data_IF_369299074649
#
_entry.id   IF_369299074649
#
_cell.length_a   1.000
_cell.length_b   1.000
_cell.length_c   1.000
_cell.angle_alpha   90.00
_cell.angle_beta   90.00
_cell.angle_gamma   90.00
#
_symmetry.space_group_name_H-M   'P 1'
#
loop_
_entity.id
_entity.type
_entity.pdbx_description
1 polymer ?
#
# COMPACT_ATOMS: atom_id res chain seq x y z
N UNK A 1 24.59 -7.50 7.94
CA UNK A 1 24.39 -9.05 7.09
C UNK A 1 23.96 -9.23 7.87
N UNK A 2 23.04 -9.62 7.24
CA UNK A 2 21.67 -11.25 8.20
C UNK A 2 22.92 -12.79 8.48
N UNK A 3 22.59 -13.23 9.34
CA UNK A 3 23.43 -14.16 9.33
C UNK A 3 22.58 -15.89 8.94
N UNK A 4 23.03 -16.24 7.75
CA UNK A 4 22.59 -16.83 6.85
C UNK A 4 22.42 -18.45 7.84
N UNK A 5 22.81 -18.65 8.81
CA UNK A 5 22.96 -19.89 9.94
C UNK A 5 21.79 -19.92 10.44
N UNK A 6 21.00 -18.81 10.31
CA UNK A 6 19.79 -19.09 11.73
C UNK A 6 18.56 -19.07 10.72
N UNK A 7 17.72 -19.83 11.45
CA UNK A 7 16.19 -20.58 10.69
C UNK A 7 15.16 -18.61 10.45
N UNK A 8 15.28 -18.77 9.53
CA UNK A 8 13.92 -17.70 9.50
C UNK A 8 12.35 -18.15 7.88
N UNK A 9 11.64 -17.06 8.06
CA UNK A 9 10.68 -17.87 7.44
C UNK A 9 10.09 -16.68 6.50
N UNK A 10 10.22 -16.37 5.03
CA UNK A 10 9.93 -15.53 4.00
C UNK A 10 8.46 -15.95 3.60
N UNK A 11 7.66 -14.93 3.20
CA UNK A 11 5.99 -15.27 2.72
C UNK A 11 5.38 -13.89 1.83
N UNK A 12 5.39 -14.38 0.78
CA UNK A 12 4.65 -13.05 -0.33
C UNK A 12 3.62 -13.65 -0.58
N UNK A 13 2.37 -12.96 -0.13
CA UNK A 13 1.01 -13.64 -0.57
C UNK A 13 0.35 -12.90 -1.84
N UNK A 14 1.02 -11.44 -1.49
CA UNK A 14 0.23 -11.04 -2.70
C UNK A 14 0.81 -11.30 -4.39
N UNK A 15 -0.28 -11.53 -5.12
CA UNK A 15 0.47 -11.15 -6.49
C UNK A 15 0.43 -9.77 -6.84
N UNK A 16 1.60 -9.84 -7.64
CA UNK A 16 2.32 -8.33 -8.08
C UNK A 16 2.24 -8.67 -9.64
N UNK A 17 1.33 -7.36 -9.98
CA UNK A 17 1.69 -7.03 -11.66
C UNK A 17 2.02 -6.31 -12.07
N UNK A 18 3.13 -5.87 -12.53
CA UNK A 18 4.01 -4.35 -12.93
C UNK A 18 4.09 -4.62 -14.16
N UNK A 19 4.44 -3.16 -14.07
CA UNK A 19 4.56 -2.42 -16.23
C UNK A 19 4.35 -0.90 -16.21
N UNK A 20 4.65 -0.33 -17.41
CA UNK A 20 4.02 0.39 -17.72
C UNK A 20 2.31 0.02 -18.82
N UNK A 21 1.32 0.26 -18.16
CA UNK A 21 0.17 0.47 -19.09
C UNK A 21 -0.42 -0.96 -18.34
N UNK A 22 0.48 -1.68 -17.35
CA UNK A 22 -0.48 -2.83 -16.65
C UNK A 22 -1.58 -2.86 -15.62
N UNK A 23 -2.75 -1.53 -15.96
CA UNK A 23 -3.53 -1.11 -14.80
C UNK A 23 -4.90 -1.93 -15.99
N UNK A 24 -4.70 -2.08 -16.97
CA UNK A 24 -5.97 -2.86 -17.88
C UNK A 24 -5.81 -4.30 -17.16
N UNK A 25 -5.01 -4.60 -16.07
CA UNK A 25 -5.12 -5.89 -15.78
C UNK A 25 -6.40 -6.54 -14.77
N UNK A 26 -6.75 -4.88 -14.30
CA UNK A 26 -7.64 -4.94 -12.84
C UNK A 26 -8.96 -5.74 -13.53
N UNK A 27 -9.47 -5.67 -14.60
CA UNK A 27 -10.82 -6.51 -14.88
C UNK A 27 -10.68 -7.88 -14.54
N UNK A 28 -9.50 -8.68 -15.45
CA UNK A 28 -9.18 -9.69 -15.29
C UNK A 28 -8.76 -10.66 -14.26
N UNK A 29 -7.87 -9.85 -12.87
CA UNK A 29 -7.68 -10.16 -11.39
C UNK A 29 -9.33 -9.42 -11.18
N UNK A 30 -10.20 -8.76 -11.42
CA UNK A 30 -11.00 -8.80 -10.26
C UNK A 30 -12.26 -9.98 -10.80
N UNK A 31 -11.58 -10.57 -11.83
CA UNK A 31 -12.78 -11.74 -12.72
C UNK A 31 -12.46 -13.34 -11.98
N UNK A 32 -10.93 -13.21 -11.88
CA UNK A 32 -10.23 -14.52 -11.53
C UNK A 32 -10.20 -14.67 -10.22
N UNK A 33 -10.71 -13.50 -9.55
CA UNK A 33 -10.94 -13.49 -7.82
C UNK A 33 -12.43 -13.14 -7.72
N UNK A 34 -13.39 -13.40 -8.19
CA UNK A 34 -14.88 -13.46 -8.29
C UNK A 34 -15.31 -12.20 -8.08
N UNK A 35 -14.45 -10.86 -7.65
CA UNK A 35 -14.82 -9.52 -7.57
C UNK A 35 -15.68 -8.85 -8.31
N UNK A 36 -16.89 -9.05 -8.01
CA UNK A 36 -17.79 -8.48 -8.86
C UNK A 36 -18.19 -7.50 -8.58
N UNK A 37 -18.35 -6.27 -7.09
CA UNK A 37 -19.31 -5.22 -6.52
C UNK A 37 -17.96 -4.59 -5.57
N UNK A 38 -17.02 -3.85 -6.53
CA UNK A 38 -15.89 -3.55 -5.53
C UNK A 38 -16.11 -1.77 -4.90
N UNK A 39 -15.85 -1.70 -3.44
CA UNK A 39 -16.02 -0.42 -3.35
C UNK A 39 -13.88 0.23 -3.24
N UNK A 40 -14.03 1.28 -4.05
CA UNK A 40 -12.85 1.61 -4.28
C UNK A 40 -12.94 2.72 -3.24
N UNK A 41 -11.81 2.61 -2.47
CA UNK A 41 -10.95 3.34 -1.65
C UNK A 41 -9.66 3.87 -2.14
N UNK A 42 -10.36 5.47 -1.77
CA UNK A 42 -9.55 6.64 -2.62
C UNK A 42 -9.33 7.60 -1.98
N UNK A 43 -8.26 9.03 -2.47
CA UNK A 43 -8.43 10.04 -2.09
C UNK A 43 -8.38 11.34 -2.80
N UNK A 44 -8.87 12.44 -2.03
CA UNK A 44 -8.99 13.52 -3.11
C UNK A 44 -7.97 14.02 -4.11
N UNK A 45 -6.98 13.58 -3.58
CA UNK A 45 -5.73 14.01 -4.42
C UNK A 45 -5.45 12.92 -5.49
N UNK A 46 -5.91 11.65 -5.65
CA UNK A 46 -5.67 10.53 -6.70
C UNK A 46 -6.48 11.32 -7.55
N UNK A 47 -7.99 11.74 -7.20
CA UNK A 47 -9.87 12.19 -7.90
C UNK A 47 -8.95 13.22 -8.67
N UNK A 48 -8.45 14.25 -7.57
CA UNK A 48 -8.12 15.72 -8.34
C UNK A 48 -7.34 15.19 -9.39
N UNK A 49 -5.83 14.76 -10.08
CA UNK A 49 -4.93 14.23 -10.36
C UNK A 49 -5.53 13.02 -12.19
N UNK A 50 -7.05 13.02 -11.44
CA UNK A 50 -7.38 12.27 -12.68
C UNK A 50 -7.56 10.53 -13.05
N UNK A 51 -6.71 10.03 -12.05
CA UNK A 51 -6.32 8.94 -11.88
C UNK A 51 -7.39 7.59 -11.43
N UNK A 52 -8.19 8.51 -10.48
CA UNK A 52 -9.49 7.20 -10.40
C UNK A 52 -10.35 7.63 -11.42
N UNK A 53 -10.56 8.14 -12.40
CA UNK A 53 -11.18 8.76 -13.77
C UNK A 53 -10.80 6.96 -14.40
N UNK A 54 -9.69 6.72 -14.75
CA UNK A 54 -9.36 5.88 -15.40
C UNK A 54 -9.36 4.49 -14.89
N UNK A 55 -9.75 4.19 -14.00
CA UNK A 55 -10.17 3.38 -13.12
C UNK A 55 -11.54 3.41 -13.00
N UNK A 56 -12.15 3.94 -12.91
CA UNK A 56 -13.63 3.96 -13.19
C UNK A 56 -14.35 3.24 -14.26
N UNK A 57 -13.49 4.26 -15.45
CA UNK A 57 -13.88 4.00 -16.55
C UNK A 57 -13.78 2.53 -17.01
N UNK A 58 -12.71 1.63 -17.03
CA UNK A 58 -12.45 0.47 -16.79
C UNK A 58 -13.29 -0.26 -16.23
N UNK A 59 -14.01 0.22 -14.81
CA UNK A 59 -14.92 -0.77 -14.15
C UNK A 59 -16.41 -0.83 -15.18
N UNK A 60 -16.76 0.81 -15.28
CA UNK A 60 -17.94 1.01 -16.59
C UNK A 60 -17.91 0.37 -17.40
N UNK A 61 -17.04 0.39 -18.49
CA UNK A 61 -16.58 -0.45 -19.24
C UNK A 61 -16.89 -1.68 -19.71
N UNK A 62 -16.91 -2.61 -18.81
CA UNK A 62 -16.92 -3.57 -18.37
C UNK A 62 -18.28 -3.86 -17.32
N UNK A 63 -19.18 -3.37 -17.65
CA UNK A 63 -20.21 -3.41 -16.72
C UNK A 63 -20.53 -3.74 -15.07
N UNK A 64 -19.43 -3.21 -14.35
CA UNK A 64 -19.04 -3.87 -12.85
C UNK A 64 -19.64 -2.83 -12.29
N UNK A 65 -20.72 -3.02 -11.15
CA UNK A 65 -20.92 -2.25 -10.41
C UNK A 65 -20.05 -1.72 -9.55
N UNK A 66 -19.47 -0.62 -9.20
CA UNK A 66 -19.01 -0.07 -7.69
C UNK A 66 -19.71 1.15 -7.03
N UNK A 67 -18.78 1.58 -5.71
CA UNK A 67 -18.72 2.84 -4.99
C UNK A 67 -17.87 3.12 -4.81
N UNK A 68 -17.27 4.60 -4.63
CA UNK A 68 -16.01 5.29 -4.20
C UNK A 68 -16.55 5.59 -2.80
N UNK A 69 -14.99 5.46 -2.66
CA UNK A 69 -14.89 6.66 -1.43
C UNK A 69 -14.31 6.89 -1.14
N UNK A 70 -14.02 8.36 -1.51
CA UNK A 70 -12.86 9.51 -1.58
C UNK A 70 -12.49 9.91 -0.26
N UNK A 71 -12.57 9.73 0.74
CA UNK A 71 -13.02 10.47 2.18
C UNK A 71 -11.88 10.03 2.86
N UNK A 72 -10.67 9.37 2.19
CA UNK A 72 -9.40 9.27 3.17
C UNK A 72 -8.42 10.48 2.66
N UNK A 73 -8.27 10.69 4.30
CA UNK A 73 -7.41 12.30 4.68
C UNK A 73 -5.81 11.65 4.64
N UNK A 74 -4.85 12.59 4.30
CA UNK A 74 -3.41 11.96 4.92
C UNK A 74 -3.28 11.48 6.67
N UNK A 75 -1.91 10.63 6.77
CA UNK A 75 -2.32 10.14 8.16
C UNK A 75 -3.68 9.04 8.00
N UNK A 76 -3.97 8.46 7.83
CA UNK A 76 -5.52 7.97 7.33
C UNK A 76 -6.12 7.73 9.29
N UNK A 77 -7.15 8.18 9.36
CA UNK A 77 -8.18 7.91 10.41
C UNK A 77 -8.97 6.71 10.90
N UNK A 78 -8.82 6.22 11.92
CA UNK A 78 -9.93 5.66 12.51
C UNK A 78 -11.19 5.72 11.98
N UNK A 79 -11.47 6.91 11.86
CA UNK A 79 -13.17 7.78 11.45
C UNK A 79 -13.17 7.33 10.07
N UNK A 80 -12.31 7.68 9.47
CA UNK A 80 -12.25 7.20 7.87
C UNK A 80 -12.09 5.80 7.44
N UNK A 81 -11.52 5.05 7.96
CA UNK A 81 -11.84 3.18 8.41
C UNK A 81 -13.50 3.10 8.75
N UNK A 82 -13.95 3.12 9.65
CA UNK A 82 -15.58 2.92 9.95
C UNK A 82 -16.20 3.66 8.47
N UNK A 83 -16.23 4.42 8.12
CA UNK A 83 -16.50 4.85 7.19
C UNK A 83 -16.75 4.44 6.43
N UNK A 84 -15.46 4.38 6.04
CA UNK A 84 -15.16 3.32 4.15
C UNK A 84 -16.02 1.57 4.35
N UNK A 85 -16.01 1.16 5.42
CA UNK A 85 -16.81 0.07 5.92
C UNK A 85 -18.05 -0.50 6.12
N UNK A 86 -18.88 1.47 6.60
CA UNK A 86 -20.07 1.04 6.48
C UNK A 86 -20.55 1.19 5.18
N UNK A 87 -19.95 2.17 4.13
CA UNK A 87 -20.11 2.06 2.69
C UNK A 87 -20.31 0.79 2.45
N UNK A 88 -18.69 -0.09 2.41
CA UNK A 88 -18.85 -1.36 1.82
C UNK A 88 -19.95 -2.11 2.36
N UNK A 89 -20.29 -1.95 3.25
CA UNK A 89 -21.41 -3.15 3.88
C UNK A 89 -22.85 -2.49 3.39
N UNK A 90 -22.83 -1.04 3.23
CA UNK A 90 -24.59 -0.61 2.50
C UNK A 90 -24.50 -1.01 1.31
N UNK A 91 -23.91 -1.38 0.43
CA UNK A 91 -23.70 -2.11 -0.68
C UNK A 91 -23.80 -3.31 -0.93
N UNK A 92 -23.10 -4.01 0.00
CA UNK A 92 -22.73 -5.37 0.28
C UNK A 92 -21.47 -5.59 -0.88
N UNK A 93 -20.43 -4.86 -0.97
CA UNK A 93 -19.03 -4.96 -1.62
C UNK A 93 -18.59 -6.13 -1.11
N UNK A 94 -18.38 -6.73 -2.37
CA UNK A 94 -17.30 -8.41 -2.46
C UNK A 94 -16.17 -8.18 -2.29
N UNK A 95 -15.65 -6.84 -2.99
CA UNK A 95 -13.81 -6.72 -3.24
C UNK A 95 -13.60 -4.94 -2.91
N UNK A 96 -12.50 -4.40 -2.37
CA UNK A 96 -12.03 -3.70 -2.27
C UNK A 96 -10.80 -3.25 -3.34
N UNK A 97 -11.13 -2.06 -3.50
CA UNK A 97 -9.59 -1.30 -4.42
C UNK A 97 -9.38 -0.47 -4.04
N UNK A 98 -7.96 -0.47 -3.56
CA UNK A 98 -7.17 0.42 -2.99
C UNK A 98 -6.46 1.67 -4.48
N UNK A 99 -6.34 2.62 -3.95
CA UNK A 99 -6.28 3.47 -5.16
C UNK A 99 -5.60 4.77 -4.63
N UNK A 100 -3.92 5.02 -4.29
CA UNK A 100 -3.56 5.84 -3.74
C UNK A 100 -2.16 5.94 -3.37
N UNK A 101 -1.26 6.65 -2.27
CA UNK A 101 -0.28 6.47 -1.88
C UNK A 101 -0.44 5.27 -0.70
N UNK A 102 0.49 5.23 0.40
CA UNK A 102 0.18 4.70 1.61
C UNK A 102 -0.91 4.81 2.37
N UNK A 103 -1.49 6.03 2.27
CA UNK A 103 -3.02 6.50 3.00
C UNK A 103 -4.34 5.83 2.76
N UNK A 104 -4.70 5.72 1.73
CA UNK A 104 -5.58 4.94 0.80
C UNK A 104 -5.51 3.36 1.19
N UNK A 105 -4.45 3.30 0.86
CA UNK A 105 -3.92 1.31 0.89
C UNK A 105 -4.23 1.16 2.66
N UNK A 106 -3.70 1.80 3.50
CA UNK A 106 -3.97 1.06 4.71
C UNK A 106 -5.13 1.49 4.75
N UNK A 107 -5.96 2.48 5.02
CA UNK A 107 -7.89 2.79 5.30
C UNK A 107 -8.03 1.62 4.46
N UNK A 108 -7.54 1.02 3.30
CA UNK A 108 -8.53 -0.56 2.41
C UNK A 108 -7.83 -1.31 3.41
N UNK A 109 -6.78 -1.79 3.56
CA UNK A 109 -6.82 -3.19 4.62
C UNK A 109 -7.56 -2.96 5.94
N UNK A 110 -7.54 -1.51 6.20
CA UNK A 110 -8.74 -1.87 7.37
C UNK A 110 -9.63 -1.88 7.04
N UNK A 111 -10.26 -1.75 6.35
CA UNK A 111 -11.66 -1.46 6.16
C UNK A 111 -11.87 -3.10 5.98
N UNK A 112 -10.93 -3.32 4.94
CA UNK A 112 -11.09 -5.30 5.04
C UNK A 112 -10.87 -6.39 6.08
N UNK A 113 -10.26 -5.58 6.99
CA UNK A 113 -10.60 -5.88 8.49
C UNK A 113 -11.15 -5.95 9.27
N UNK A 114 -12.02 -4.75 9.41
CA UNK A 114 -13.56 -5.04 9.53
C UNK A 114 -14.73 -5.26 9.04
N UNK A 115 -14.40 -5.72 7.90
CA UNK A 115 -15.70 -6.08 6.95
C UNK A 115 -15.52 -7.84 7.51
N UNK A 116 -14.14 -8.28 7.42
CA UNK A 116 -13.89 -9.66 7.53
C UNK A 116 -14.03 -10.28 8.90
N UNK A 117 -14.28 -9.36 9.87
CA UNK A 117 -14.61 -9.19 11.78
C UNK A 117 -16.09 -9.11 12.09
N UNK A 118 -16.96 -8.53 10.72
CA UNK A 118 -18.07 -7.81 11.45
C UNK A 118 -18.05 -6.86 12.52
N UNK A 119 -16.69 -6.48 12.48
CA UNK A 119 -16.07 -5.29 13.51
C UNK A 119 -16.73 -3.76 13.42
N UNK A 120 -16.55 -3.09 13.92
CA UNK A 120 -17.65 -1.45 14.21
C UNK A 120 -16.35 -0.65 14.32
N UNK A 121 -15.29 -1.35 15.25
CA UNK A 121 -13.93 -0.21 15.44
C UNK A 121 -12.46 -1.07 15.25
N UNK A 122 -11.38 -0.31 14.21
CA UNK A 122 -10.32 -0.58 13.75
C UNK A 122 -9.86 -0.53 14.89
N UNK A 123 -9.89 0.07 16.06
CA UNK A 123 -8.94 -0.01 17.49
C UNK A 123 -8.95 -1.00 18.20
N UNK A 124 -9.90 -1.97 17.73
CA UNK A 124 -9.82 -3.53 18.83
C UNK A 124 -8.86 -4.28 18.16
N UNK A 125 -8.85 -4.11 16.95
CA UNK A 125 -7.52 -4.57 15.89
C UNK A 125 -6.41 -4.46 16.01
N UNK A 126 -5.83 -3.69 16.76
CA UNK A 126 -4.38 -2.66 16.88
C UNK A 126 -3.32 -4.15 17.12
N UNK A 127 -2.22 -4.09 16.92
CA UNK A 127 -1.16 -5.03 17.40
C UNK A 127 -0.64 -5.81 15.85
N UNK A 128 -0.25 -7.59 16.65
CA UNK A 128 -0.01 -8.34 15.49
C UNK A 128 -0.46 -9.61 15.58
N UNK A 129 -1.80 -9.66 16.31
CA UNK A 129 -2.61 -10.53 17.02
C UNK A 129 -4.00 -10.74 16.44
N UNK A 130 -4.14 -9.50 16.33
CA UNK A 130 -6.18 -9.31 16.67
C UNK A 130 -6.97 -9.66 14.93
N UNK A 131 -6.26 -9.36 13.88
CA UNK A 131 -6.60 -9.51 12.75
C UNK A 131 -6.14 -11.08 12.19
N UNK A 132 -7.41 -11.71 12.64
CA UNK A 132 -7.33 -13.46 11.96
C UNK A 132 -7.98 -13.93 10.95
N UNK A 133 -8.40 -13.24 10.56
CA UNK A 133 -9.35 -13.70 9.22
C UNK A 133 -8.79 -13.24 8.24
N UNK A 134 -9.10 -13.89 6.90
CA UNK A 134 -8.45 -13.33 5.68
C UNK A 134 -9.52 -12.40 5.34
N UNK A 135 -8.69 -11.17 4.53
CA UNK A 135 -10.10 -9.97 4.08
C UNK A 135 -10.46 -10.53 2.91
N UNK A 136 -11.57 -9.84 2.36
CA UNK A 136 -12.47 -9.65 1.26
C UNK A 136 -11.19 -9.42 0.09
N UNK A 137 -11.74 -10.07 -1.26
CA UNK A 137 -10.40 -9.19 -2.13
C UNK A 137 -10.25 -7.69 -2.40
N UNK A 138 -8.90 -8.02 -1.47
CA UNK A 138 -8.39 -6.49 -1.90
C UNK A 138 -7.21 -6.37 -3.23
N UNK A 139 -7.72 -5.52 -3.86
CA UNK A 139 -6.09 -5.08 -4.92
C UNK A 139 -6.12 -3.56 -4.78
N UNK A 140 -4.76 -3.84 -4.51
CA UNK A 140 -3.76 -2.16 -4.27
C UNK A 140 -3.09 -1.65 -5.47
N UNK A 141 -3.39 -0.74 -6.09
CA UNK A 141 -2.90 -0.13 -7.46
C UNK A 141 -2.07 1.78 -6.46
N UNK A 142 -1.01 1.10 -6.20
CA UNK A 142 0.15 2.45 -5.43
C UNK A 142 0.08 3.49 -6.56
N UNK A 143 0.01 4.86 -6.52
CA UNK A 143 -0.08 6.05 -7.17
C UNK A 143 1.50 6.40 -6.69
N UNK A 144 2.08 6.16 -5.32
CA UNK A 144 3.54 7.28 -5.09
C UNK A 144 4.60 6.36 -4.58
N UNK A 145 5.44 6.33 -5.12
CA UNK A 145 6.62 5.24 -4.71
C UNK A 145 7.58 5.71 -3.79
N UNK A 146 6.84 5.26 -2.39
CA UNK A 146 7.13 5.28 -0.88
C UNK A 146 7.12 4.02 -0.01
N UNK A 147 6.33 4.43 0.71
CA UNK A 147 5.51 3.37 1.51
C UNK A 147 5.97 1.71 1.22
N UNK A 148 5.89 1.62 -0.06
CA UNK A 148 5.39 -0.16 -0.44
C UNK A 148 4.25 -0.66 0.74
N UNK A 149 3.35 0.40 0.67
CA UNK A 149 2.45 -0.91 1.66
C UNK A 149 1.37 -1.51 0.90
N UNK A 150 1.09 -1.32 -0.52
CA UNK A 150 0.96 -2.46 -1.43
C UNK A 150 0.75 -3.92 -1.38
N UNK A 151 2.57 -3.98 -0.72
CA UNK A 151 3.26 -5.43 -0.50
C UNK A 151 3.13 -5.80 0.90
N UNK A 152 2.70 -5.21 2.17
CA UNK A 152 3.29 -5.10 3.34
C UNK A 152 1.94 -5.76 4.19
N UNK A 153 2.08 -5.91 5.12
CA UNK A 153 1.62 -7.41 5.93
C UNK A 153 0.75 -5.69 7.39
N UNK A 154 0.83 -4.52 7.23
CA UNK A 154 0.36 -3.97 8.38
C UNK A 154 0.21 -2.71 7.62
N UNK A 155 -0.94 -1.89 8.18
CA UNK A 155 -1.51 -0.98 8.29
C UNK A 155 -1.10 0.33 9.20
N UNK A 156 -1.42 1.48 9.18
CA UNK A 156 -1.03 2.42 10.09
C UNK A 156 -1.93 3.60 10.22
N UNK A 157 -2.84 3.40 10.98
CA UNK A 157 -4.13 4.06 11.35
C UNK A 157 -4.03 5.63 12.91
N UNK A 158 -4.00 6.49 12.34
CA UNK A 158 -4.05 7.43 13.66
C UNK A 158 -5.24 7.07 14.17
N UNK A 159 -5.55 6.72 15.84
CA UNK A 159 -6.65 7.20 16.38
C UNK A 159 -6.81 8.59 17.01
N UNK A 160 -8.10 9.02 16.22
CA UNK A 160 -8.10 10.25 16.61
C UNK A 160 -8.63 10.16 18.61
N UNK A 161 -8.82 9.63 19.08
CA UNK A 161 -8.92 9.89 20.71
C UNK A 161 -7.68 10.21 21.14
N UNK A 162 -7.05 8.82 21.15
CA UNK A 162 -5.44 8.95 21.63
C UNK A 162 -4.67 9.90 21.16
N UNK A 163 -4.70 10.38 19.79
CA UNK A 163 -3.24 11.14 19.16
C UNK A 163 -2.30 10.54 19.13
N UNK A 164 -2.11 9.19 18.28
CA UNK A 164 -1.22 8.27 18.27
C UNK A 164 -1.41 7.81 17.21
N UNK A 165 -0.23 7.20 16.52
CA UNK A 165 -0.21 6.16 15.39
C UNK A 165 -0.64 4.78 15.56
N UNK A 166 -1.39 3.95 15.31
CA UNK A 166 -1.66 2.55 15.84
C UNK A 166 -1.40 1.57 14.49
N UNK A 167 -1.08 0.60 14.60
CA UNK A 167 -0.51 -0.27 13.72
C UNK A 167 -1.42 -1.52 13.93
N UNK A 168 -1.92 -2.12 12.78
CA UNK A 168 -2.96 -3.63 12.20
C UNK A 168 -1.68 -4.11 11.43
N UNK A 169 -1.10 -5.45 12.17
CA UNK A 169 -0.18 -6.25 11.75
C UNK A 169 -0.77 -7.40 11.37
N UNK A 170 -1.10 -8.17 10.26
CA UNK A 170 -1.61 -9.43 10.55
C UNK A 170 -0.97 -10.28 8.88
N UNK A 171 -0.44 -11.33 8.75
CA UNK A 171 -0.73 -11.86 7.37
C UNK A 171 -1.69 -11.50 6.17
N UNK A 172 -3.22 -11.57 7.28
CA UNK A 172 -4.03 -11.77 6.71
C UNK A 172 -4.65 -10.00 6.10
N UNK A 173 -3.84 -9.24 6.64
CA UNK A 173 -3.99 -8.02 5.69
C UNK A 173 -3.56 -7.22 4.55
N UNK A 174 -2.57 -8.44 3.99
CA UNK A 174 -1.66 -8.38 2.60
C UNK A 174 -2.89 -8.71 1.65
N UNK A 175 -2.82 -7.73 0.42
CA UNK A 175 -3.16 -7.38 -0.30
C UNK A 175 -3.17 -8.59 -1.12
N UNK A 176 -4.21 -9.15 -2.12
CA UNK A 176 -4.47 -10.21 -2.74
C UNK A 176 -3.37 -10.35 -4.20
N UNK A 177 -3.98 -8.84 -4.99
CA UNK A 177 -3.09 -8.63 -5.54
C UNK A 177 -2.49 -7.10 -5.72
N UNK A 178 -1.17 -6.44 -5.83
CA UNK A 178 -0.72 -5.02 -5.64
C UNK A 178 -0.87 -4.94 -7.62
N UNK A 179 -1.16 -4.40 -8.24
CA UNK A 179 -0.67 -3.56 -9.49
C UNK A 179 -0.32 -2.44 -9.71
N UNK A 180 1.00 -2.27 -10.09
CA UNK A 180 2.13 -1.56 -10.07
C UNK A 180 2.31 -0.80 -11.26
N UNK A 181 1.59 0.41 -11.29
CA UNK A 181 1.52 0.69 -12.87
C UNK A 181 2.57 1.95 -13.02
N UNK A 182 3.74 2.14 -13.37
CA UNK A 182 4.42 3.10 -12.74
C UNK A 182 3.50 4.81 -13.59
N UNK A 183 2.92 4.46 -14.69
CA UNK A 183 2.31 5.65 -15.61
C UNK A 183 1.21 6.07 -14.41
N UNK A 184 0.62 5.79 -13.52
CA UNK A 184 -0.09 6.16 -12.68
C UNK A 184 0.43 7.07 -11.67
N UNK A 185 1.92 7.39 -11.62
CA UNK A 185 2.51 7.99 -10.44
C UNK A 185 3.25 9.30 -11.64
N UNK A 186 3.60 9.53 -12.80
CA UNK A 186 3.60 10.32 -13.72
C UNK A 186 3.16 11.78 -13.82
N UNK A 187 1.99 11.76 -12.94
CA UNK A 187 1.15 12.96 -12.69
C UNK A 187 2.13 13.64 -11.00
N UNK A 188 2.95 12.84 -10.45
CA UNK A 188 3.20 12.72 -8.84
C UNK A 188 3.89 14.11 -9.13
N UNK A 189 3.51 15.15 -7.93
CA UNK A 189 4.34 16.36 -8.09
C UNK A 189 5.83 16.65 -7.53
N UNK A 190 6.67 17.01 -7.67
CA UNK A 190 8.43 16.51 -7.74
C UNK A 190 8.37 16.44 -5.86
N UNK A 191 7.65 17.62 -5.27
CA UNK A 191 8.13 17.72 -3.79
C UNK A 191 7.06 16.35 -3.16
N UNK A 192 6.14 15.83 -3.23
CA UNK A 192 5.68 14.06 -3.15
C UNK A 192 7.17 13.46 -3.71
N UNK A 193 7.07 13.38 -4.89
CA UNK A 193 8.16 12.39 -5.50
C UNK A 193 8.98 12.27 -4.54
N UNK A 194 10.52 13.34 -4.22
CA UNK A 194 11.39 13.51 -3.35
C UNK A 194 11.22 12.96 -1.99
N UNK A 195 9.77 13.35 -1.10
CA UNK A 195 9.32 13.35 0.08
C UNK A 195 9.41 11.34 -0.14
N UNK A 196 8.61 10.76 -0.69
CA UNK A 196 8.27 9.73 -0.72
C UNK A 196 9.16 8.17 -1.42
N UNK A 197 10.46 8.98 -2.31
CA UNK A 197 11.38 8.56 -2.79
C UNK A 197 12.47 8.46 -1.43
N UNK A 198 12.55 9.29 -0.92
CA UNK A 198 13.68 8.97 0.99
C UNK A 198 12.70 8.61 1.54
N UNK A 199 11.87 8.49 1.64
CA UNK A 199 10.97 7.46 2.75
C UNK A 199 11.06 5.85 2.21
N UNK A 200 10.80 5.49 0.69
CA UNK A 200 11.18 4.15 0.45
C UNK A 200 12.96 4.06 0.63
N UNK A 201 13.73 5.25 0.41
CA UNK A 201 15.19 4.87 0.54
C UNK A 201 15.36 4.19 1.80
N UNK A 202 14.99 4.93 2.80
CA UNK A 202 14.63 5.04 4.34
C UNK A 202 13.91 3.58 5.14
N UNK A 203 13.21 3.10 4.49
CA UNK A 203 12.65 1.75 3.98
C UNK A 203 13.97 0.54 3.80
N UNK A 204 14.80 0.63 2.63
CA UNK A 204 15.26 -0.13 2.09
C UNK A 204 16.62 0.06 3.10
N UNK A 205 17.31 1.29 3.43
CA UNK A 205 18.46 1.34 5.21
C UNK A 205 17.87 0.36 5.78
N UNK A 206 16.67 0.95 6.18
CA UNK A 206 16.39 0.25 7.78
C UNK A 206 15.94 -1.21 7.74
N UNK A 207 15.37 -1.62 6.76
CA UNK A 207 15.63 -2.96 6.18
C UNK A 207 16.30 -3.63 6.18
N UNK A 208 17.52 -3.47 5.42
CA UNK A 208 19.16 -4.06 5.61
C UNK A 208 20.60 -3.99 6.65
N UNK A 209 19.21 -3.35 7.65
CA UNK A 209 20.38 -3.07 9.12
C UNK A 209 19.62 -3.46 9.96
N UNK A 210 18.53 -3.95 9.98
CA UNK A 210 17.53 -4.04 11.27
C UNK A 210 17.92 -5.46 11.68
N UNK A 211 17.65 -5.53 12.88
CA UNK A 211 18.36 -6.66 13.91
C UNK A 211 17.20 -8.09 13.00
N UNK A 212 16.42 -8.12 12.70
CA UNK A 212 15.31 -9.02 12.66
C UNK A 212 15.83 -9.27 10.31
N UNK A 213 16.88 -8.90 10.54
CA UNK A 213 17.39 -9.21 8.62
C UNK A 213 17.67 -10.24 8.58
N UNK A 214 16.98 -10.90 7.15
CA UNK A 214 17.51 -11.97 7.04
C UNK A 214 17.75 -12.33 5.29
N UNK A 215 18.08 -13.36 4.51
CA UNK A 215 19.36 -12.75 3.32
C UNK A 215 18.54 -12.23 2.29
N UNK A 216 17.04 -13.02 2.45
CA UNK A 216 16.16 -12.88 1.58
C UNK A 216 15.75 -10.96 1.39
N UNK A 217 15.37 -10.77 2.56
CA UNK A 217 15.03 -9.30 2.49
C UNK A 217 16.48 -8.39 2.36
N UNK A 218 17.58 -8.98 3.04
CA UNK A 218 18.82 -8.55 2.70
C UNK A 218 19.08 -8.13 1.06
N UNK A 219 18.80 -8.97 0.46
CA UNK A 219 19.12 -8.86 -1.41
C UNK A 219 18.20 -7.98 -1.84
N UNK A 220 16.60 -7.68 -1.22
CA UNK A 220 15.67 -7.21 -1.50
C UNK A 220 15.86 -6.01 -1.37
N UNK A 221 16.44 -4.97 -0.33
CA UNK A 221 16.53 -3.97 0.26
C UNK A 221 18.30 -3.52 -0.54
N UNK A 222 19.04 -4.10 -0.90
CA UNK A 222 20.29 -3.84 -1.16
C UNK A 222 19.99 -3.36 -3.06
N UNK A 223 19.10 -4.29 -3.53
CA UNK A 223 18.70 -3.44 -4.84
C UNK A 223 17.52 -2.59 -4.81
N UNK A 224 16.86 -2.33 -3.93
CA UNK A 224 15.86 -1.27 -3.61
C UNK A 224 16.74 -0.22 -3.24
N UNK A 225 17.73 0.11 -2.89
CA UNK A 225 18.54 1.10 -2.53
C UNK A 225 19.07 1.33 -3.92
N UNK A 226 19.72 0.25 -4.84
CA UNK A 226 20.47 0.98 -5.96
C UNK A 226 19.36 1.46 -6.56
N UNK A 227 18.51 1.14 -7.23
CA UNK A 227 16.95 1.34 -8.09
C UNK A 227 16.95 2.97 -7.72
N UNK A 228 16.37 2.96 -6.22
CA UNK A 228 16.16 4.23 -6.12
C UNK A 228 17.00 5.62 -5.99
N UNK A 229 18.04 4.78 -6.02
CA UNK A 229 19.43 5.86 -5.82
C UNK A 229 19.67 6.33 -6.89
N UNK A 230 19.67 5.40 -7.67
CA UNK A 230 19.93 5.48 -9.67
C UNK A 230 18.67 6.67 -10.04
N UNK A 231 17.51 6.36 -9.67
CA UNK A 231 16.09 7.19 -10.49
C UNK A 231 15.67 8.53 -9.66
N UNK A 232 15.61 8.53 -8.14
CA UNK A 232 15.12 9.05 -7.69
C UNK A 232 15.74 10.50 -7.85
N UNK A 233 16.68 11.33 -8.48
CA UNK A 233 16.90 12.28 -8.82
C UNK A 233 16.12 12.64 -10.38
N UNK A 234 16.46 11.74 -10.94
CA UNK A 234 15.81 11.72 -12.70
C UNK A 234 14.22 11.48 -12.17
N UNK A 235 13.58 11.13 -11.15
CA UNK A 235 12.09 11.69 -11.22
C UNK A 235 11.87 12.38 -10.61
N UNK A 236 13.10 12.85 -9.52
CA UNK A 236 12.71 14.54 -8.79
C UNK A 236 12.22 15.74 -10.55
N UNK A 237 13.28 15.87 -11.07
CA UNK A 237 13.86 16.47 -12.06
C UNK A 237 12.89 16.75 -13.40
N UNK A 238 12.37 15.18 -13.82
CA UNK A 238 11.45 14.98 -15.08
C UNK A 238 10.63 14.13 -14.90
N UNK A 239 9.65 14.46 -13.92
CA UNK A 239 8.23 13.54 -13.50
C UNK A 239 8.13 13.48 -14.59
N UNK A 240 8.08 13.32 -15.89
CA UNK A 240 7.15 12.87 -17.14
C UNK A 240 8.32 11.80 -17.34
N UNK A 241 9.21 11.47 -17.19
CA UNK A 241 10.37 9.94 -17.07
C UNK A 241 9.87 8.72 -16.74
N UNK A 242 9.33 7.98 -17.84
CA UNK A 242 8.96 6.81 -17.09
C UNK A 242 10.04 5.88 -16.97
N UNK A 243 10.94 5.87 -17.28
CA UNK A 243 11.92 4.43 -16.97
C UNK A 243 12.70 4.91 -15.54
N UNK A 244 12.39 6.34 -15.07
CA UNK A 244 12.61 6.40 -13.52
C UNK A 244 11.84 6.48 -12.43
N UNK A 245 10.60 6.59 -13.46
CA UNK A 245 9.55 6.34 -12.57
C UNK A 245 9.27 5.00 -12.10
N UNK A 246 9.23 4.24 -13.06
CA UNK A 246 9.43 2.60 -12.70
C UNK A 246 10.27 2.31 -12.27
N UNK A 247 11.84 2.61 -12.31
CA UNK A 247 12.69 2.10 -11.53
C UNK A 247 12.71 2.39 -9.84
N UNK A 248 11.66 3.83 -9.71
CA UNK A 248 11.26 4.15 -8.45
C UNK A 248 10.54 3.35 -7.80
N UNK A 249 9.60 3.14 -8.46
CA UNK A 249 8.31 2.12 -8.31
C UNK A 249 8.50 0.48 -7.84
N UNK A 250 9.52 0.11 -8.63
CA UNK A 250 9.70 -1.28 -8.49
C UNK A 250 10.70 -1.18 -6.80
N UNK A 251 11.78 -0.12 -6.81
CA UNK A 251 12.62 0.38 -5.53
C UNK A 251 11.66 0.46 -4.58
N UNK A 252 10.65 0.85 -4.64
CA UNK A 252 10.17 1.27 -3.50
C UNK A 252 9.39 0.08 -3.00
N UNK A 253 8.59 -1.05 -3.84
CA UNK A 253 7.75 -2.12 -3.83
C UNK A 253 8.87 -3.19 -3.25
N UNK A 254 10.11 -3.56 -3.56
CA UNK A 254 11.19 -4.25 -2.55
C UNK A 254 11.42 -4.02 -1.74
N UNK A 255 11.65 -2.60 -1.19
CA UNK A 255 11.77 -1.85 0.31
C UNK A 255 10.77 -2.34 0.93
N UNK A 256 9.39 -2.23 0.31
CA UNK A 256 8.11 -2.87 0.89
C UNK A 256 7.92 -4.06 1.25
N UNK A 257 8.64 -4.89 0.28
CA UNK A 257 8.77 -6.49 0.99
C UNK A 257 10.30 -6.86 1.59
N UNK A 258 11.08 -5.96 1.89
CA UNK A 258 11.99 -5.86 2.83
C UNK A 258 11.61 -5.65 4.04
N UNK A 259 10.96 -4.65 4.38
CA UNK A 259 11.15 -4.45 5.85
C UNK A 259 9.22 -4.85 6.33
N UNK A 260 8.62 -5.63 5.39
CA UNK A 260 7.78 -6.27 5.87
C UNK A 260 7.91 -7.77 6.91
N UNK A 261 9.31 -8.28 6.56
CA UNK A 261 10.16 -8.65 7.29
C UNK A 261 11.05 -8.75 8.15
N UNK A 262 11.94 -8.20 8.13
CA UNK A 262 12.97 -6.94 8.84
C UNK A 262 12.71 -6.60 9.83
N UNK A 263 11.36 -5.95 9.59
CA UNK A 263 10.62 -4.72 10.32
C UNK A 263 11.31 -3.11 9.88
N UNK A 264 10.87 -1.97 10.36
CA UNK A 264 11.85 -0.22 10.01
C UNK A 264 12.17 -0.39 11.57
N UNK A 265 13.53 0.57 11.60
CA UNK A 265 14.28 1.07 12.55
C UNK A 265 14.01 1.97 13.29
N UNK A 266 14.89 2.46 13.72
CA UNK A 266 14.80 3.99 14.57
C UNK A 266 14.30 5.48 13.60
N UNK A 267 15.00 5.17 12.75
CA UNK A 267 14.28 6.70 11.97
C UNK A 267 12.64 6.72 11.87
N UNK A 268 11.92 5.71 11.52
CA UNK A 268 10.46 5.53 11.75
C UNK A 268 9.92 5.52 13.11
N UNK A 269 10.64 4.85 13.90
CA UNK A 269 10.40 4.90 15.10
C UNK A 269 10.23 6.00 15.15
N UNK A 270 10.87 7.34 15.33
CA UNK A 270 11.25 8.21 15.80
C UNK A 270 10.53 9.54 14.90
N UNK A 271 9.81 8.71 13.74
CA UNK A 271 9.04 9.99 12.50
C UNK A 271 8.16 9.54 12.89
N UNK A 272 6.75 8.53 13.10
CA UNK A 272 5.79 8.25 13.73
C UNK A 272 5.38 8.45 14.78
N UNK A 273 6.40 8.53 15.57
CA UNK A 273 6.19 9.40 17.22
C UNK A 273 5.51 10.68 17.18
N UNK A 274 6.84 11.46 16.17
CA UNK A 274 6.29 13.25 15.60
C UNK A 274 5.19 13.21 14.71
N UNK A 275 4.81 12.32 13.63
CA UNK A 275 3.71 12.15 13.05
C UNK A 275 2.25 11.87 13.50
N UNK A 276 1.91 11.43 14.45
CA UNK A 276 0.81 11.18 15.47
C UNK A 276 -0.18 11.97 15.55
#
# INVERSE_FOLDING_TARGET
MSNFTLPFSFTLPTKIVYGPGCIVSLIDELQLNNGNKPVVITDKGVKNAGILVKITSLLEQNNISFIVYDGVEPNPKDVNVEEGAKIAREIGADSIIAIGGGSPIDCAKSVGVLLAHDGDKIKKYEGKTAATKPLPLLITIPTTSGTGSELTFSSVITDTENHYKMTVKSQYTAAKVAICDPELTLSLPAHITASTGMDALTHAIEAYTAACAEPISDAMALYATELIYNNLVKAFNHGDNIEARSGMLLGSMLAGIAFSHSDVASVHCIAESLGG
#
